data_IF_216470866229
#
_entry.id   IF_216470866229
#
_cell.length_a   1.000
_cell.length_b   1.000
_cell.length_c   1.000
_cell.angle_alpha   90.00
_cell.angle_beta   90.00
_cell.angle_gamma   90.00
#
_symmetry.space_group_name_H-M   'P 1'
#
loop_
_entity.id
_entity.type
_entity.pdbx_description
1 polymer ?
#
# COMPACT_ATOMS: atom_id res chain seq x y z
N UNK A 1 24.18 3.70 3.78
CA UNK A 1 22.89 3.34 3.40
C UNK A 1 21.72 4.80 2.88
N UNK A 2 21.23 4.61 2.36
CA UNK A 2 20.04 5.53 1.34
C UNK A 2 19.31 6.14 2.74
N UNK A 3 19.54 7.56 2.24
CA UNK A 3 18.46 7.85 2.97
C UNK A 3 17.19 7.72 2.64
N UNK A 4 15.77 7.29 3.88
CA UNK A 4 14.73 6.97 3.11
C UNK A 4 13.81 8.23 2.73
N UNK A 5 13.97 9.32 3.53
CA UNK A 5 13.34 10.60 2.87
C UNK A 5 14.74 12.25 2.91
N UNK A 6 14.94 12.14 1.83
CA UNK A 6 15.98 13.07 1.22
C UNK A 6 15.22 14.11 1.21
N UNK A 7 15.53 15.34 2.21
CA UNK A 7 15.00 16.57 2.19
C UNK A 7 14.09 16.67 3.90
N UNK A 8 13.76 15.52 4.53
CA UNK A 8 13.10 15.89 5.92
C UNK A 8 14.30 14.95 7.29
N UNK A 9 13.56 15.14 8.51
CA UNK A 9 14.42 14.90 9.58
C UNK A 9 13.95 13.27 9.55
N UNK A 10 14.78 12.56 10.51
CA UNK A 10 14.92 11.60 10.71
C UNK A 10 12.88 11.35 11.43
N UNK A 11 11.83 10.24 11.18
CA UNK A 11 10.76 10.60 12.28
C UNK A 11 10.93 10.06 13.58
N UNK A 12 10.43 10.69 14.57
CA UNK A 12 10.42 11.12 15.76
C UNK A 12 9.68 9.22 15.76
N UNK A 13 8.92 9.11 15.19
CA UNK A 13 7.95 7.61 15.42
C UNK A 13 7.53 7.14 13.96
N UNK A 14 7.82 5.69 14.02
CA UNK A 14 7.35 5.44 12.46
C UNK A 14 6.72 4.02 12.96
N UNK A 15 5.38 4.28 12.33
CA UNK A 15 4.37 3.36 12.61
C UNK A 15 4.12 1.96 11.75
N UNK A 16 4.04 0.85 11.85
CA UNK A 16 3.47 0.08 10.48
C UNK A 16 2.39 -0.76 11.16
N UNK A 17 1.48 -0.27 10.38
CA UNK A 17 -0.13 -1.17 10.37
C UNK A 17 -0.15 -1.85 9.06
N UNK A 18 -0.22 -3.23 10.13
CA UNK A 18 -0.68 -4.17 8.95
C UNK A 18 -2.23 -4.48 8.24
N UNK A 19 -2.00 -3.90 7.12
CA UNK A 19 -3.61 -3.55 6.38
C UNK A 19 -4.00 -5.11 5.60
N UNK A 20 -4.63 -5.89 6.71
CA UNK A 20 -5.05 -7.12 5.91
C UNK A 20 -6.17 -7.85 4.78
N UNK A 21 -6.33 -6.38 4.33
CA UNK A 21 -7.25 -6.23 3.33
C UNK A 21 -7.05 -5.66 1.74
N UNK A 22 -7.57 -5.64 1.15
CA UNK A 22 -7.78 -4.61 -0.27
C UNK A 22 -7.41 -2.89 0.12
N UNK A 23 -6.71 -2.49 -0.64
CA UNK A 23 -6.92 -0.98 -1.06
C UNK A 23 -8.08 -0.58 -1.42
N UNK A 24 -8.99 -1.36 -1.79
CA UNK A 24 -10.12 -0.08 -1.33
C UNK A 24 -10.79 -0.43 -0.51
N UNK A 25 -10.78 -1.22 0.28
CA UNK A 25 -11.22 -1.09 1.79
C UNK A 25 -11.26 0.23 2.32
N UNK A 26 -9.77 0.93 2.41
CA UNK A 26 -8.78 2.30 2.66
C UNK A 26 -9.88 3.26 2.10
N UNK A 27 -10.35 2.57 1.38
CA UNK A 27 -11.55 4.04 0.64
C UNK A 27 -12.36 4.03 0.99
N UNK A 28 -13.48 2.88 0.75
CA UNK A 28 -14.90 2.65 1.31
C UNK A 28 -15.28 2.79 2.83
N UNK A 29 -14.24 2.25 3.44
CA UNK A 29 -14.26 2.23 5.12
C UNK A 29 -13.92 4.12 5.75
N UNK A 30 -13.70 5.04 4.46
CA UNK A 30 -13.51 6.73 4.84
C UNK A 30 -11.72 6.97 5.20
N UNK A 31 -11.34 5.88 5.85
CA UNK A 31 -10.14 6.35 6.08
C UNK A 31 -8.89 6.61 5.17
N UNK A 32 -9.04 6.46 3.67
CA UNK A 32 -8.13 7.28 2.83
C UNK A 32 -8.63 9.18 3.00
N UNK A 33 -9.58 9.00 3.23
CA UNK A 33 -10.16 10.93 3.18
C UNK A 33 -9.55 11.75 4.60
N UNK A 34 -9.80 10.50 5.45
CA UNK A 34 -8.97 11.49 6.76
C UNK A 34 -7.74 11.26 6.33
N UNK A 35 -6.82 10.36 5.51
CA UNK A 35 -5.47 10.68 5.08
C UNK A 35 -5.22 12.07 4.38
N UNK A 36 -5.82 12.44 3.62
CA UNK A 36 -6.04 13.77 2.51
C UNK A 36 -6.50 14.70 3.30
N UNK A 37 -7.45 14.57 4.35
CA UNK A 37 -7.26 15.99 5.44
C UNK A 37 -6.17 16.17 6.07
N UNK A 38 -5.12 15.17 6.62
CA UNK A 38 -4.47 15.47 7.37
C UNK A 38 -2.99 16.22 6.07
N UNK A 39 -3.11 15.46 4.97
CA UNK A 39 -2.10 15.94 4.36
C UNK A 39 -2.66 17.31 4.18
N UNK A 40 -3.68 17.88 3.54
CA UNK A 40 -4.13 19.29 3.52
C UNK A 40 -4.19 20.12 4.56
N UNK A 41 -4.15 19.65 5.80
CA UNK A 41 -3.75 20.43 7.02
C UNK A 41 -2.45 20.40 7.13
N UNK A 42 -1.39 19.51 6.79
CA UNK A 42 -0.02 20.04 6.52
C UNK A 42 0.60 20.86 5.69
N UNK A 43 -0.16 21.78 4.82
CA UNK A 43 0.08 23.08 3.83
C UNK A 43 0.70 22.15 2.98
N UNK A 44 0.69 21.30 2.34
CA UNK A 44 0.96 20.98 1.09
C UNK A 44 0.52 21.66 0.13
N UNK A 45 0.92 21.20 -0.87
CA UNK A 45 0.13 21.91 -2.40
C UNK A 45 -0.14 20.66 -2.91
N UNK A 46 -1.32 21.22 -3.29
CA UNK A 46 -2.30 20.06 -4.45
C UNK A 46 -2.18 18.61 -3.62
N UNK A 47 -2.06 18.06 -2.63
CA UNK A 47 -2.16 17.08 -2.15
C UNK A 47 -3.48 15.95 -2.19
N UNK A 48 -4.87 17.09 -2.97
CA UNK A 48 -5.45 16.15 -3.83
C UNK A 48 -5.28 15.34 -5.45
N UNK A 49 -4.38 16.08 -6.07
CA UNK A 49 -4.17 16.02 -7.50
C UNK A 49 -2.71 14.67 -7.07
N UNK A 50 -2.08 14.93 -6.25
CA UNK A 50 -0.86 14.22 -6.05
C UNK A 50 -1.25 12.56 -5.24
N UNK A 51 -2.32 12.97 -4.10
CA UNK A 51 -2.50 11.41 -3.50
C UNK A 51 -3.19 10.33 -4.63
N UNK A 52 -4.02 10.95 -5.77
CA UNK A 52 -4.82 10.52 -6.32
C UNK A 52 -3.88 9.61 -7.51
N UNK A 53 -3.17 10.16 -7.76
CA UNK A 53 -1.93 9.51 -8.21
C UNK A 53 -1.07 8.33 -7.73
N UNK A 54 -0.89 8.87 -6.39
CA UNK A 54 -0.56 7.66 -5.06
C UNK A 54 -1.08 6.24 -5.20
N UNK A 55 -2.77 7.34 -5.30
CA UNK A 55 -3.83 5.77 -5.27
C UNK A 55 -4.15 4.83 -6.30
N UNK A 56 -3.73 5.54 -7.14
CA UNK A 56 -3.66 4.62 -8.49
C UNK A 56 -2.04 3.75 -8.77
N UNK A 57 -1.02 4.48 -8.18
CA UNK A 57 0.02 3.15 -8.21
C UNK A 57 -0.02 2.02 -7.62
N UNK A 58 -0.78 2.45 -6.22
CA UNK A 58 -1.17 2.12 -4.95
C UNK A 58 -1.95 0.29 -5.83
N UNK A 59 -3.15 0.70 -6.25
CA UNK A 59 -4.30 -0.45 -7.21
C UNK A 59 -3.44 -1.16 -8.14
N UNK A 60 -2.31 -0.32 -8.90
CA UNK A 60 -1.59 -1.12 -10.00
C UNK A 60 -0.65 -2.15 -9.16
N UNK A 61 0.00 -1.94 -7.73
CA UNK A 61 0.89 -2.78 -7.45
C UNK A 61 -0.21 -3.73 -6.40
N UNK A 62 -1.27 -3.54 -5.47
CA UNK A 62 -1.67 -4.49 -5.58
C UNK A 62 -2.52 -5.56 -6.56
N UNK A 63 -2.90 -5.35 -7.84
CA UNK A 63 -3.26 -6.55 -9.03
C UNK A 63 -2.18 -6.73 -9.54
N UNK A 64 -0.84 -6.53 -9.31
CA UNK A 64 0.23 -7.33 -9.70
C UNK A 64 0.97 -8.12 -8.89
N UNK A 65 1.26 -7.78 -7.05
CA UNK A 65 1.17 -8.78 -6.24
C UNK A 65 0.06 -9.96 -6.24
N UNK A 66 -1.60 -9.59 -6.86
CA UNK A 66 -2.42 -10.96 -6.57
C UNK A 66 -1.97 -11.16 -7.88
N UNK A 67 -1.36 -11.18 -9.16
CA UNK A 67 -1.85 -11.75 -9.96
C UNK A 67 -0.17 -12.47 -9.99
N UNK A 68 0.77 -12.86 -9.58
CA UNK A 68 1.83 -13.28 -8.88
C UNK A 68 1.50 -14.35 -8.01
N UNK A 69 0.71 -13.73 -6.52
CA UNK A 69 0.15 -14.88 -6.18
C UNK A 69 -0.75 -15.64 -6.65
N UNK A 70 -0.89 -15.73 -7.48
CA UNK A 70 -1.85 -16.67 -8.37
C UNK A 70 -1.12 -17.48 -9.40
N UNK A 71 0.16 -16.57 -9.85
CA UNK A 71 0.97 -17.44 -11.07
C UNK A 71 2.00 -17.96 -10.87
N UNK A 72 2.36 -18.18 -9.19
CA UNK A 72 2.94 -18.82 -8.44
C UNK A 72 4.88 -18.21 -8.65
N UNK A 73 5.03 -17.60 -9.68
CA UNK A 73 6.66 -17.07 -9.39
C UNK A 73 7.23 -17.26 -8.14
N UNK A 74 6.57 -16.49 -7.27
CA UNK A 74 6.67 -15.71 -6.13
C UNK A 74 6.25 -16.49 -4.94
N UNK A 75 4.71 -16.85 -4.78
CA UNK A 75 4.45 -17.68 -3.85
C UNK A 75 4.49 -19.10 -3.85
N UNK A 76 4.59 -19.93 -2.86
CA UNK A 76 4.21 -21.08 -3.02
C UNK A 76 3.33 -21.37 -2.18
N UNK A 77 2.45 -22.43 -2.45
CA UNK A 77 1.41 -23.04 -2.03
C UNK A 77 1.83 -23.95 -0.41
N UNK A 78 0.83 -23.73 0.62
CA UNK A 78 0.94 -24.34 1.89
C UNK A 78 0.68 -25.33 1.76
N UNK A 79 -0.15 -26.18 0.74
CA UNK A 79 -0.71 -27.44 0.73
C UNK A 79 -0.53 -28.15 -0.56
N UNK A 80 0.16 -29.25 0.03
CA UNK A 80 1.09 -30.41 -1.16
C UNK A 80 0.23 -31.16 -1.80
N UNK A 81 0.35 -31.21 -3.13
CA UNK A 81 -0.48 -32.16 -3.80
C UNK A 81 -1.05 -33.39 -3.17
N UNK A 82 -1.99 -33.82 -3.41
CA UNK A 82 -2.07 -35.17 -2.97
C UNK A 82 -1.76 -36.25 -3.89
N UNK A 83 -0.59 -36.99 -3.28
CA UNK A 83 0.36 -38.26 -4.29
C UNK A 83 -1.19 -38.88 -4.90
N UNK A 84 -0.79 -39.10 -6.18
CA UNK A 84 -1.58 -39.78 -6.81
C UNK A 84 -1.55 -41.08 -7.13
N UNK A 85 -1.98 -41.53 -6.38
CA UNK A 85 -2.11 -43.84 -6.27
C UNK A 85 -2.17 -43.76 -8.12
#
# INVERSE_FOLDING_TARGET
MEQLRPGFNDPEKMVLIPWVRYLETLIDSGIWSVVIKKLEEASFIDPRVSADEILEKLRNLEHSELADAVNGPSYKTIWSKPEQL
#
